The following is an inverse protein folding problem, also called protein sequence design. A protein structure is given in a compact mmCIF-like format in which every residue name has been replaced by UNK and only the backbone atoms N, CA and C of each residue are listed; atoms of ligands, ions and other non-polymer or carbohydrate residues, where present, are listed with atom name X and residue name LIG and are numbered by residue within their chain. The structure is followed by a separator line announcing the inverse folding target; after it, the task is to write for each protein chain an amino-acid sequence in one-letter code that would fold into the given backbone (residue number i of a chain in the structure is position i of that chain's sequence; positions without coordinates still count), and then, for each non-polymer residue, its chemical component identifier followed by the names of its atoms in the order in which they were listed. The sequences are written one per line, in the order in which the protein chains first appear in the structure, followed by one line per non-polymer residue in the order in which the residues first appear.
data_IF_621295140446
#
_entry.id   IF_621295140446
#
_cell.length_a   1.000
_cell.length_b   1.000
_cell.length_c   1.000
_cell.angle_alpha   90.00
_cell.angle_beta   90.00
_cell.angle_gamma   90.00
#
_symmetry.space_group_name_H-M   'P 1'
#
loop_
_entity.id
_entity.type
_entity.pdbx_description
1 polymer ?
#
# COMPACT_ATOMS: atom_id res chain seq x y z
N UNK A 1 -12.92 6.48 19.05
CA UNK A 1 -12.43 5.56 19.81
C UNK A 1 -11.49 6.14 20.92
N UNK A 2 -11.33 7.33 20.96
CA UNK A 2 -10.48 7.80 22.09
C UNK A 2 -11.48 7.68 23.68
N UNK A 3 -12.71 7.52 23.46
CA UNK A 3 -13.33 7.10 24.84
C UNK A 3 -13.82 5.66 24.82
N UNK A 4 -13.01 5.15 24.12
CA UNK A 4 -12.94 3.52 24.50
C UNK A 4 -12.20 2.79 25.42
N UNK A 5 -12.32 1.80 26.35
CA UNK A 5 -11.85 1.17 27.10
C UNK A 5 -10.59 0.48 26.58
N UNK A 6 -10.69 -0.14 25.75
CA UNK A 6 -9.99 -1.38 24.64
C UNK A 6 -10.54 -1.50 23.16
N UNK A 7 -9.45 -1.46 22.39
CA UNK A 7 -9.40 -1.44 20.57
C UNK A 7 -8.68 -2.49 20.67
N UNK A 8 -9.83 -3.32 19.29
CA UNK A 8 -9.22 -4.35 18.83
C UNK A 8 -9.20 -4.10 17.12
N UNK A 9 -8.61 -4.33 16.79
CA UNK A 9 -7.98 -3.94 15.34
C UNK A 9 -8.51 -5.44 14.22
N UNK A 10 -9.40 -5.49 13.91
CA UNK A 10 -9.54 -6.22 12.71
C UNK A 10 -9.50 -5.97 11.70
N UNK A 11 -8.38 -6.85 10.62
CA UNK A 11 -8.02 -6.44 8.91
C UNK A 11 -8.44 -7.44 8.18
N UNK A 12 -8.22 -6.74 6.78
CA UNK A 12 -8.50 -8.56 5.97
C UNK A 12 -6.34 -7.91 5.17
N UNK A 13 -5.76 -9.31 4.75
CA UNK A 13 -4.65 -9.16 4.18
C UNK A 13 -5.13 -8.74 3.00
N UNK A 14 -4.45 -7.48 2.30
CA UNK A 14 -4.33 -6.92 0.91
C UNK A 14 -3.24 -6.62 0.01
N UNK A 15 -3.05 -6.86 -1.02
CA UNK A 15 -2.43 -6.08 -1.83
C UNK A 15 -2.64 -4.37 -2.09
N UNK A 16 -2.06 -3.49 -1.99
CA UNK A 16 -2.17 -2.24 -1.78
C UNK A 16 -1.27 -1.40 -2.96
N UNK A 17 -1.97 -0.51 -3.51
CA UNK A 17 -1.50 0.19 -5.22
C UNK A 17 -0.35 1.33 -4.23
N UNK A 18 -0.33 1.52 -2.97
CA UNK A 18 0.34 2.87 -2.52
C UNK A 18 1.94 2.18 -2.03
N UNK A 19 1.01 1.15 -0.77
CA UNK A 19 2.01 0.76 0.30
C UNK A 19 2.26 -0.41 0.48
N UNK A 20 2.17 -1.71 -1.35
CA UNK A 20 2.30 -2.75 -1.01
C UNK A 20 1.67 -3.37 -0.49
N UNK A 21 1.06 -3.49 0.72
CA UNK A 21 0.72 -4.23 1.80
C UNK A 21 -0.45 -3.34 1.97
N UNK A 22 -1.50 -3.66 2.54
CA UNK A 22 -2.70 -3.34 3.60
C UNK A 22 -3.23 -4.32 4.52
N UNK A 23 -2.30 -3.95 6.16
CA UNK A 23 -2.74 -5.37 6.83
C UNK A 23 -3.05 -4.58 8.15
N UNK A 24 -2.22 -5.21 8.95
CA UNK A 24 -2.43 -4.22 10.57
C UNK A 24 -2.59 -3.08 10.43
N UNK A 25 -1.31 -2.56 10.50
CA UNK A 25 -0.56 -1.70 10.14
C UNK A 25 -1.61 -0.19 9.79
N UNK A 26 -1.87 -0.39 8.75
CA UNK A 26 -2.51 0.46 8.05
C UNK A 26 -4.49 0.44 7.98
N UNK A 27 -4.65 -0.46 9.07
CA UNK A 27 -6.37 -0.59 9.48
C UNK A 27 -6.45 0.48 9.87
N UNK A 28 -5.83 0.93 10.99
CA UNK A 28 -6.03 2.03 11.50
C UNK A 28 -6.05 3.69 11.04
N UNK A 29 -6.21 3.76 9.48
CA UNK A 29 -6.62 4.41 8.45
C UNK A 29 -7.97 5.29 8.75
N UNK A 30 -8.82 3.56 8.96
CA UNK A 30 -10.19 3.92 9.25
C UNK A 30 -10.31 4.79 9.97
N UNK A 31 -9.93 5.08 11.59
CA UNK A 31 -10.57 5.81 12.05
C UNK A 31 -10.85 7.42 11.92
N UNK A 32 -9.80 7.80 10.46
CA UNK A 32 -9.91 9.12 9.97
C UNK A 32 -11.00 8.75 8.86
N UNK A 33 -12.26 10.11 9.05
CA UNK A 33 -13.45 9.98 8.38
C UNK A 33 -13.49 9.76 6.86
N UNK A 34 -14.33 9.07 6.15
CA UNK A 34 -14.11 8.81 4.89
C UNK A 34 -13.86 9.85 3.55
N UNK A 35 -14.87 11.20 4.44
CA UNK A 35 -15.01 12.40 3.55
C UNK A 35 -13.26 13.18 3.58
N UNK A 36 -12.79 12.68 4.62
CA UNK A 36 -11.24 13.56 4.62
C UNK A 36 -10.22 12.92 4.40
N UNK A 37 -10.53 11.47 4.35
CA UNK A 37 -9.66 10.50 3.50
C UNK A 37 -8.42 10.66 2.24
N UNK A 38 -8.93 11.25 1.45
CA UNK A 38 -8.16 11.86 0.57
C UNK A 38 -7.25 13.09 0.38
N UNK A 39 -8.12 13.82 1.43
CA UNK A 39 -7.16 14.78 2.03
C UNK A 39 -5.34 14.50 2.17
N UNK A 40 -5.92 13.60 3.40
CA UNK A 40 -4.47 12.88 3.75
C UNK A 40 -3.70 12.15 3.12
N UNK A 41 -4.19 11.86 1.90
CA UNK A 41 -3.14 11.59 0.81
C UNK A 41 -2.21 12.79 -0.03
N UNK A 42 -3.05 13.89 -0.08
CA UNK A 42 -2.68 15.20 -0.02
C UNK A 42 -1.89 16.13 0.44
N UNK A 43 -1.84 15.81 1.88
CA UNK A 43 -0.89 16.23 2.47
C UNK A 43 0.66 15.55 3.16
N UNK A 44 -0.03 14.29 2.46
CA UNK A 44 1.32 13.40 2.75
C UNK A 44 1.80 12.22 1.33
N UNK A 45 2.11 12.75 0.47
CA UNK A 45 1.83 12.09 -0.79
C UNK A 45 3.53 11.47 -1.06
N UNK A 46 4.54 11.75 -0.10
CA UNK A 46 5.18 10.78 -0.18
C UNK A 46 4.94 9.10 0.42
N UNK A 47 4.95 8.11 -0.12
CA UNK A 47 4.55 7.02 0.55
C UNK A 47 5.40 7.07 2.26
N UNK A 48 6.44 7.37 2.47
CA UNK A 48 7.25 7.33 3.76
C UNK A 48 6.39 8.17 4.88
N UNK A 49 6.32 9.37 4.12
CA UNK A 49 5.27 10.55 5.32
C UNK A 49 4.22 9.89 5.41
N UNK A 50 3.13 9.08 4.78
CA UNK A 50 2.08 8.46 4.67
C UNK A 50 2.49 7.37 5.30
N UNK A 51 3.01 6.07 5.58
CA UNK A 51 3.90 5.14 6.48
C UNK A 51 3.86 5.96 7.84
N UNK A 52 4.23 6.73 7.87
CA UNK A 52 5.03 7.47 9.28
C UNK A 52 3.66 8.21 9.83
N UNK A 53 2.62 9.03 9.30
CA UNK A 53 1.27 9.13 9.56
C UNK A 53 0.44 7.32 10.30
N UNK A 54 0.30 6.94 9.95
CA UNK A 54 -0.14 5.79 9.79
C UNK A 54 0.59 4.66 10.82
N UNK A 55 1.26 5.23 11.23
CA UNK A 55 2.42 4.74 12.47
C UNK A 55 2.08 5.61 13.56
N UNK A 56 1.79 6.46 13.62
CA UNK A 56 1.46 7.62 14.72
C UNK A 56 0.26 7.11 14.88
N UNK A 57 -0.92 7.26 14.05
CA UNK A 57 -2.19 6.43 14.48
C UNK A 57 -2.31 5.53 15.57
N UNK A 58 -1.44 4.63 14.90
CA UNK A 58 -1.39 3.02 15.91
C UNK A 58 -0.56 3.54 17.06
N UNK A 59 0.23 4.08 17.53
CA UNK A 59 0.97 4.65 18.54
C UNK A 59 -0.36 5.47 19.57
N UNK A 60 -1.03 6.83 18.96
CA UNK A 60 -2.07 7.13 19.55
C UNK A 60 -2.97 5.80 19.80
N UNK A 61 -3.89 5.56 19.13
CA UNK A 61 -4.88 4.51 19.20
C UNK A 61 -4.62 3.07 20.32
N UNK A 62 -3.36 2.69 20.09
CA UNK A 62 -2.64 1.73 20.70
C UNK A 62 -4.16 0.22 20.74
N UNK A 63 -4.14 -0.49 20.03
CA UNK A 63 -5.26 -1.51 20.07
C UNK A 63 -4.71 -2.61 20.72
N UNK A 64 -4.99 -3.13 22.03
CA UNK A 64 -4.90 -4.19 22.62
C UNK A 64 -4.30 -5.34 21.61
N UNK A 65 -5.08 -5.65 20.57
CA UNK A 65 -5.09 -6.55 19.62
C UNK A 65 -5.41 -6.27 18.45
N UNK A 66 -4.68 -6.76 17.28
CA UNK A 66 -4.56 -6.67 15.58
C UNK A 66 -5.07 -8.34 15.62
N UNK A 67 -6.34 -8.82 14.70
CA UNK A 67 -6.25 -10.02 13.85
C UNK A 67 -6.42 -9.14 12.35
N UNK A 68 -5.32 -10.14 11.67
CA UNK A 68 -5.38 -10.03 10.41
C UNK A 68 -6.34 -11.52 9.70
N UNK A 69 -7.35 -11.01 9.12
CA UNK A 69 -8.46 -12.26 8.50
C UNK A 69 -7.43 -12.38 6.91
N UNK A 70 -6.63 -13.49 6.84
CA UNK A 70 -6.15 -13.92 5.40
C UNK A 70 -6.73 -15.39 5.03
N UNK A 71 -8.40 -15.84 5.83
CA UNK A 71 -8.67 -17.01 5.29
C UNK A 71 -9.16 -16.76 3.78
N UNK A 72 -9.38 -15.42 3.75
CA UNK A 72 -9.93 -15.04 2.15
C UNK A 72 -8.80 -13.80 1.65
N UNK A 73 -7.34 -13.67 1.36
CA UNK A 73 -6.63 -12.52 1.11
C UNK A 73 -7.26 -11.95 -0.27
N UNK A 74 -6.74 -10.50 -0.30
CA UNK A 74 -6.76 -10.06 -1.66
C UNK A 74 -5.76 -10.13 -2.53
N UNK A 75 -5.67 -10.19 -3.76
CA UNK A 75 -4.26 -9.85 -4.86
C UNK A 75 -4.74 -9.35 -6.06
N UNK A 76 -2.83 -8.72 -6.36
CA UNK A 76 -3.74 -7.78 -7.25
C UNK A 76 -4.09 -6.75 -7.36
N UNK A 77 -5.03 -5.88 -8.29
CA UNK A 77 -5.24 -4.43 -8.05
C UNK A 77 -6.23 -4.48 -6.83
N UNK A 78 -5.57 -4.87 -5.50
CA UNK A 78 -6.50 -3.98 -3.86
C UNK A 78 -5.65 -2.46 -4.31
N UNK A 79 -6.39 -2.28 -3.16
CA UNK A 79 -7.16 -2.82 -1.91
C UNK A 79 -8.35 -3.08 -2.06
N UNK A 80 -9.47 -2.93 -3.54
CA UNK A 80 -10.63 -3.00 -3.17
C UNK A 80 -11.23 -3.51 -4.91
N UNK A 81 -9.87 -3.40 -5.62
CA UNK A 81 -10.35 -3.99 -7.05
C UNK A 81 -9.72 -5.48 -7.13
N UNK A 82 -8.64 -5.91 -6.36
CA UNK A 82 -8.39 -7.37 -6.42
C UNK A 82 -8.51 -8.46 -6.86
N UNK A 83 -8.06 -9.51 -6.93
CA UNK A 83 -8.60 -10.86 -6.62
C UNK A 83 -9.00 -11.32 -5.29
N UNK A 84 -9.78 -12.07 -5.43
CA UNK A 84 -9.42 -13.48 -4.20
C UNK A 84 -8.80 -14.31 -4.19
N UNK A 85 -7.89 -14.57 -2.98
CA UNK A 85 -7.14 -15.63 -2.93
C UNK A 85 -7.08 -16.29 -1.33
N UNK A 86 -7.77 -17.38 -1.63
CA UNK A 86 -7.34 -18.43 -0.65
C UNK A 86 -6.53 -18.67 0.16
N UNK A 87 -6.12 -18.40 1.11
CA UNK A 87 -4.86 -18.60 1.92
C UNK A 87 -5.14 -19.22 3.03
N UNK A 88 -6.25 -19.35 3.97
CA UNK A 88 -6.51 -20.42 4.88
C UNK A 88 -6.11 -19.74 6.27
N UNK A 89 -5.04 -18.28 6.73
CA UNK A 89 -4.63 -18.31 7.86
C UNK A 89 -5.67 -17.23 8.33
N UNK A 90 -5.24 -17.42 9.36
CA UNK A 90 -6.02 -16.56 10.96
C UNK A 90 -4.48 -15.93 11.41
N UNK A 91 -3.91 -14.22 11.42
CA UNK A 91 -3.14 -13.70 12.42
C UNK A 91 -3.51 -13.11 13.10
N UNK A 92 -2.50 -13.15 14.44
CA UNK A 92 -3.21 -12.22 16.12
C UNK A 92 -1.43 -11.59 16.64
N UNK A 93 -1.66 -10.61 16.82
CA UNK A 93 -0.66 -10.33 17.66
C UNK A 93 -1.18 -8.89 18.21
N UNK A 94 -0.11 -8.48 19.30
CA UNK A 94 -0.28 -7.25 19.78
C UNK A 94 0.88 -5.81 19.30
N UNK A 95 1.59 -6.53 18.26
CA UNK A 95 2.46 -5.11 17.57
C UNK A 95 2.05 -5.51 16.13
N UNK A 96 1.20 -4.40 15.50
CA UNK A 96 0.85 -4.66 13.94
C UNK A 96 1.87 -4.59 13.69
N UNK A 97 2.91 -3.56 13.43
CA UNK A 97 4.40 -3.68 12.53
C UNK A 97 4.76 -5.14 12.49
N UNK A 98 4.96 -6.00 13.52
CA UNK A 98 5.57 -7.33 13.49
C UNK A 98 4.50 -8.39 12.84
N UNK A 99 3.07 -8.12 12.94
CA UNK A 99 2.39 -8.86 12.00
C UNK A 99 2.56 -8.44 10.61
N UNK A 100 2.39 -7.34 10.44
CA UNK A 100 2.74 -6.64 8.67
C UNK A 100 3.86 -7.20 8.22
N UNK A 101 4.55 -7.23 8.97
CA UNK A 101 6.02 -8.25 8.69
C UNK A 101 6.12 -9.22 8.50
N UNK A 102 5.14 -10.03 9.77
CA UNK A 102 4.93 -11.76 9.22
C UNK A 102 3.56 -11.90 7.66
N UNK A 103 2.84 -11.27 7.32
CA UNK A 103 1.92 -11.15 6.72
C UNK A 103 3.24 -10.68 5.13
N UNK A 104 4.08 -10.29 4.73
CA UNK A 104 4.79 -9.75 4.08
C UNK A 104 5.81 -11.44 3.61
N UNK A 105 6.56 -11.38 4.64
CA UNK A 105 7.09 -12.47 4.34
C UNK A 105 6.21 -14.01 3.97
N UNK A 106 4.91 -13.94 4.47
CA UNK A 106 4.14 -15.24 3.94
C UNK A 106 3.85 -15.47 2.68
N UNK A 107 3.71 -13.73 1.87
CA UNK A 107 2.98 -13.35 0.47
C UNK A 107 4.32 -13.03 -0.39
N UNK A 108 5.70 -13.65 0.17
CA UNK A 108 7.08 -13.41 -0.83
C UNK A 108 6.86 -11.85 -0.78
N UNK A 109 6.65 -10.50 -0.82
CA UNK A 109 6.62 -9.72 -0.44
C UNK A 109 8.48 -8.87 0.56
N UNK A 110 8.88 -8.91 -0.23
CA UNK A 110 10.25 -8.18 0.72
C UNK A 110 10.07 -7.06 1.64
N UNK A 111 10.10 -7.09 2.82
CA UNK A 111 9.73 -5.89 4.24
C UNK A 111 10.28 -4.57 3.58
N UNK A 112 11.60 -4.73 3.12
CA UNK A 112 12.49 -3.44 2.47
C UNK A 112 11.55 -2.48 1.34
N UNK A 113 10.40 -3.29 0.53
CA UNK A 113 8.88 -2.50 -0.13
C UNK A 113 8.14 -2.02 0.14
N UNK A 114 8.05 -2.85 1.33
CA UNK A 114 6.39 -2.23 2.37
C UNK A 114 7.27 -0.58 3.31
N UNK A 115 6.40 0.39 2.67
CA UNK A 115 6.60 1.46 3.08
C UNK A 115 6.32 1.62 5.07
N UNK A 116 5.44 0.99 5.25
CA UNK A 116 5.16 0.90 6.71
C UNK A 116 5.89 0.20 7.58
N UNK A 117 6.57 -0.84 6.65
CA UNK A 117 7.78 -1.79 7.87
C UNK A 117 8.97 -0.84 7.76
N UNK A 118 9.26 -0.73 6.33
CA UNK A 118 10.56 0.56 6.57
C UNK A 118 10.65 1.68 7.65
N UNK A 119 8.85 2.75 7.51
CA UNK A 119 9.23 3.60 8.67
C UNK A 119 9.29 3.07 10.05
N UNK A 120 8.59 1.74 10.50
CA UNK A 120 8.38 1.02 11.50
C UNK A 120 9.77 0.68 11.91
N UNK A 121 10.50 0.00 10.80
CA UNK A 121 12.07 -0.04 11.25
C UNK A 121 12.73 0.70 12.15
N UNK A 122 12.88 1.82 10.73
CA UNK A 122 13.35 3.43 11.67
C UNK A 122 13.51 3.70 12.41
N UNK A 123 11.86 3.58 13.01
CA UNK A 123 11.58 4.26 14.17
C UNK A 123 11.87 2.73 15.45
N UNK A 124 12.67 1.38 14.85
CA UNK A 124 12.93 0.82 16.11
C UNK A 124 11.65 -0.38 16.26
N UNK A 125 10.20 0.21 15.80
CA UNK A 125 9.44 -0.86 16.27
C UNK A 125 8.95 -2.30 15.66
N UNK A 126 9.69 -2.66 14.71
CA UNK A 126 10.08 -4.10 14.61
C UNK A 126 11.07 -4.02 13.88
N UNK A 127 11.85 -5.40 13.75
CA UNK A 127 12.89 -5.57 12.80
C UNK A 127 12.24 -5.78 11.38
N UNK A 128 13.28 -5.95 10.42
CA UNK A 128 12.71 -6.03 9.23
C UNK A 128 13.35 -7.22 8.26
N UNK A 129 14.20 -8.21 9.22
CA UNK A 129 14.21 -9.35 8.88
C UNK A 129 13.16 -10.82 9.66
N UNK A 130 12.12 -11.31 8.70
CA UNK A 130 10.89 -12.24 9.79
C UNK A 130 11.50 -13.18 10.65
N UNK A 131 13.02 -13.32 10.04
CA UNK A 131 13.64 -14.73 11.11
C UNK A 131 13.92 -14.16 12.81
N UNK A 132 13.81 -13.03 13.05
CA UNK A 132 13.22 -12.22 14.09
C UNK A 132 12.09 -12.20 14.97
N UNK A 133 11.25 -12.61 13.95
CA UNK A 133 9.86 -12.64 15.08
C UNK A 133 10.08 -14.09 15.38
N UNK A 134 8.70 -14.31 17.14
CA UNK A 134 8.04 -14.90 17.72
C UNK A 134 7.40 -15.36 17.48
N UNK A 135 7.02 -16.29 16.74
CA UNK A 135 5.31 -16.62 15.64
C UNK A 135 5.52 -18.51 16.41
N UNK A 136 3.94 -18.15 16.98
CA UNK A 136 3.11 -19.17 17.25
C UNK A 136 2.67 -19.83 16.33
N UNK A 137 2.47 -21.25 16.12
CA UNK A 137 2.23 -21.97 14.74
C UNK A 137 3.14 -22.25 14.24
N UNK A 138 2.40 -22.55 13.23
CA UNK A 138 3.47 -23.14 11.49
C UNK A 138 2.70 -22.46 10.57
N UNK A 139 3.89 -20.90 10.42
CA UNK A 139 3.79 -20.05 9.88
C UNK A 139 3.91 -20.65 8.53
N UNK A 140 4.91 -21.57 8.30
CA UNK A 140 5.44 -22.18 7.04
C UNK A 140 4.35 -22.68 5.99
N UNK A 141 3.28 -23.42 6.99
CA UNK A 141 2.75 -23.96 5.82
C UNK A 141 1.41 -22.63 5.14
N UNK A 142 1.62 -21.76 5.42
CA UNK A 142 0.78 -20.73 5.06
C UNK A 142 1.89 -20.08 4.02
N UNK A 143 2.91 -19.84 3.37
CA UNK A 143 3.80 -19.52 2.33
C UNK A 143 2.96 -19.69 1.30
N UNK A 144 2.95 -18.72 0.33
CA UNK A 144 2.03 -18.20 -0.82
C UNK A 144 2.97 -16.97 -1.26
N UNK A 145 4.38 -17.37 -1.59
CA UNK A 145 5.26 -16.52 -2.76
C UNK A 145 4.71 -16.22 -4.23
N UNK A 146 3.73 -17.09 -4.53
CA UNK A 146 3.14 -16.93 -5.87
C UNK A 146 2.19 -15.64 -6.26
N UNK A 147 1.64 -15.25 -4.32
CA UNK A 147 0.99 -14.11 -4.24
C UNK A 147 1.32 -13.08 -4.85
N UNK A 148 0.05 -12.30 -5.91
CA UNK A 148 0.35 -11.36 -6.90
C UNK A 148 0.71 -10.02 -5.97
N UNK A 149 1.82 -9.29 -5.99
CA UNK A 149 1.86 -8.09 -5.35
C UNK A 149 2.15 -6.96 -6.72
N UNK A 150 1.14 -5.84 -6.36
CA UNK A 150 1.73 -4.60 -7.34
C UNK A 150 2.56 -4.22 -6.78
N UNK A 151 4.19 -4.67 -6.87
CA UNK A 151 5.59 -3.99 -6.58
C UNK A 151 5.01 -2.38 -7.17
N UNK A 152 5.57 -1.73 -5.64
CA UNK A 152 5.98 -0.44 -6.24
C UNK A 152 7.61 -0.51 -6.36
N UNK A 153 8.04 0.08 -8.03
CA UNK A 153 9.56 0.03 -7.89
C UNK A 153 10.00 1.23 -6.45
N UNK A 154 9.72 0.60 -5.23
CA UNK A 154 10.33 1.52 -4.07
C UNK A 154 11.86 1.21 -4.81
N UNK A 155 12.53 2.40 -4.13
CA UNK A 155 13.74 2.96 -4.97
C UNK A 155 14.62 2.16 -4.43
N UNK A 156 15.41 1.25 -5.44
CA UNK A 156 16.28 0.96 -5.40
C UNK A 156 17.35 2.00 -4.87
N UNK A 157 18.07 1.86 -3.93
CA UNK A 157 18.89 3.48 -3.45
C UNK A 157 20.04 3.63 -4.37
N UNK A 158 19.55 3.57 -5.83
CA UNK A 158 20.38 4.29 -6.61
C UNK A 158 21.05 5.18 -6.10
N UNK A 159 21.19 6.20 -5.41
CA UNK A 159 22.12 7.76 -4.74
C UNK A 159 22.48 7.29 -3.88
N UNK A 160 22.97 6.19 -2.91
CA UNK A 160 24.03 6.00 -1.84
C UNK A 160 25.12 6.12 -2.41
N UNK A 161 25.72 5.75 -3.61
CA UNK A 161 26.87 5.66 -4.14
C UNK A 161 27.67 6.31 -4.95
N UNK A 162 26.91 7.22 -5.40
CA UNK A 162 27.54 8.10 -6.33
C UNK A 162 27.01 9.96 -5.84
N UNK A 163 28.15 10.27 -5.88
CA UNK A 163 28.16 12.02 -5.86
C UNK A 163 26.85 12.82 -6.34
N UNK A 164 26.74 14.09 -6.31
CA UNK A 164 25.68 15.26 -6.63
C UNK A 164 25.19 14.81 -8.03
N UNK A 165 25.72 13.94 -9.09
CA UNK A 165 24.93 13.30 -10.22
C UNK A 165 24.44 12.20 -10.52
N UNK A 166 25.02 11.20 -9.27
CA UNK A 166 24.32 9.79 -8.79
C UNK A 166 23.12 10.08 -8.13
N UNK A 167 23.10 11.13 -7.79
CA UNK A 167 21.81 11.65 -7.44
C UNK A 167 20.51 12.24 -8.41
N UNK A 168 20.91 12.90 -9.24
CA UNK A 168 20.54 13.08 -10.16
C UNK A 168 19.96 11.69 -11.28
N UNK A 169 20.69 11.12 -11.42
CA UNK A 169 20.32 9.71 -12.46
C UNK A 169 19.45 8.71 -11.18
N UNK A 170 19.39 8.65 -10.22
CA UNK A 170 18.72 7.98 -9.37
C UNK A 170 17.10 8.55 -8.72
N UNK A 171 17.34 9.89 -9.14
CA UNK A 171 16.08 10.90 -8.65
C UNK A 171 15.14 10.44 -10.28
N UNK A 172 15.70 10.66 -11.76
CA UNK A 172 15.12 10.44 -12.76
C UNK A 172 14.88 9.09 -12.85
N UNK A 173 15.49 7.90 -12.76
CA UNK A 173 15.18 6.45 -12.45
C UNK A 173 14.65 6.19 -11.98
N UNK A 174 14.20 6.58 -10.35
CA UNK A 174 13.28 6.50 -9.57
C UNK A 174 11.70 7.01 -10.12
N UNK A 175 11.81 8.33 -10.66
CA UNK A 175 10.53 8.94 -11.58
C UNK A 175 9.97 7.95 -12.84
N UNK A 176 11.15 7.31 -13.71
CA UNK A 176 11.20 6.37 -14.22
C UNK A 176 10.55 5.31 -14.70
N UNK A 177 10.59 4.59 -12.91
CA UNK A 177 10.16 3.26 -12.36
C UNK A 177 9.02 3.31 -11.44
N UNK A 178 8.66 4.82 -11.46
CA UNK A 178 7.66 5.15 -10.82
C UNK A 178 6.13 4.25 -11.24
N UNK A 179 4.75 3.34 -10.12
CA UNK A 179 3.93 3.57 -11.05
C UNK A 179 2.84 4.26 -10.56
N UNK A 180 2.01 4.48 -11.98
CA UNK A 180 0.89 4.99 -11.78
C UNK A 180 -0.71 5.02 -11.87
N UNK A 181 -1.55 5.66 -11.30
CA UNK A 181 -3.10 5.00 -12.09
C UNK A 181 -3.14 4.97 -13.25
N UNK A 182 -3.77 4.06 -13.84
CA UNK A 182 -4.38 4.10 -15.32
C UNK A 182 -5.29 3.75 -15.84
N UNK A 183 -6.17 4.15 -16.81
CA UNK A 183 -7.67 3.99 -17.19
C UNK A 183 -7.73 2.84 -17.66
N UNK A 184 -8.19 1.77 -17.27
CA UNK A 184 -8.97 0.37 -18.25
C UNK A 184 -10.27 0.83 -19.13
N UNK A 185 -9.86 1.55 -20.11
CA UNK A 185 -11.23 1.93 -20.96
C UNK A 185 -12.01 1.24 -21.04
N UNK A 186 -12.35 -0.33 -21.34
CA UNK A 186 -13.45 -0.99 -21.34
C UNK A 186 -14.51 -1.04 -20.17
N UNK A 187 -13.85 -0.83 -18.96
CA UNK A 187 -14.51 -0.95 -17.63
C UNK A 187 -15.16 0.54 -16.83
N UNK A 188 -14.29 1.29 -17.65
CA UNK A 188 -15.10 2.87 -17.65
C UNK A 188 -16.00 2.94 -18.09
N UNK A 189 -17.15 3.91 -16.89
CA UNK A 189 -18.08 4.50 -17.43
C UNK A 189 -18.51 5.57 -17.25
N UNK A 190 -18.12 6.58 -16.77
CA UNK A 190 -17.59 8.01 -17.00
C UNK A 190 -18.35 8.25 -15.58
N UNK A 191 -18.62 7.88 -14.70
CA UNK A 191 -19.71 8.06 -13.30
C UNK A 191 -18.99 9.13 -12.58
N UNK A 192 -17.90 9.36 -12.60
CA UNK A 192 -17.32 10.81 -12.21
C UNK A 192 -16.15 10.32 -10.74
N UNK A 193 -16.84 9.44 -10.07
CA UNK A 193 -16.20 9.10 -8.65
C UNK A 193 -14.69 9.81 -8.75
N UNK A 194 -14.34 8.94 -9.13
CA UNK A 194 -12.26 9.48 -9.48
C UNK A 194 -11.93 10.72 -9.77
N UNK A 195 -12.93 11.35 -10.27
CA UNK A 195 -12.33 12.90 -10.31
C UNK A 195 -13.27 13.72 -9.07
N UNK A 196 -14.32 13.29 -8.35
CA UNK A 196 -14.69 13.58 -7.17
C UNK A 196 -14.04 13.67 -5.88
N UNK A 197 -13.12 12.32 -5.93
CA UNK A 197 -12.44 12.12 -4.47
C UNK A 197 -11.17 12.24 -4.87
N UNK A 198 -10.44 12.62 -5.96
CA UNK A 198 -8.97 13.39 -6.55
C UNK A 198 -9.00 14.83 -5.96
N UNK A 199 -7.81 14.75 -4.51
CA UNK A 199 -7.29 15.51 -3.60
C UNK A 199 -6.51 16.46 -4.64
N UNK A 200 -5.91 15.85 -5.85
CA UNK A 200 -5.14 16.72 -6.61
C UNK A 200 -5.89 17.68 -7.62
N UNK A 201 -7.46 17.72 -7.85
CA UNK A 201 -7.96 17.73 -9.02
C UNK A 201 -7.86 17.29 -10.45
N UNK A 202 -6.99 16.41 -10.45
CA UNK A 202 -6.09 15.72 -12.00
C UNK A 202 -6.85 15.08 -12.43
N UNK A 203 -8.02 14.84 -12.15
CA UNK A 203 -9.02 13.65 -13.39
C UNK A 203 -10.27 14.71 -13.74
N UNK A 204 -10.57 14.45 -14.90
CA UNK A 204 -11.36 15.42 -15.98
C UNK A 204 -12.46 13.94 -16.30
N UNK A 205 -13.96 13.99 -16.63
CA UNK A 205 -14.25 13.33 -18.05
C UNK A 205 -14.78 13.93 -18.79
N UNK A 206 -14.63 12.92 -19.92
CA UNK A 206 -14.12 13.57 -21.40
C UNK A 206 -14.74 12.31 -21.95
N UNK A 207 -15.57 12.66 -23.14
CA UNK A 207 -15.88 11.93 -24.00
C UNK A 207 -16.82 10.85 -23.59
N UNK A 208 -17.77 10.80 -21.77
CA UNK A 208 -18.09 9.66 -21.03
C UNK A 208 -17.15 8.74 -19.86
N UNK A 209 -15.40 9.12 -20.27
CA UNK A 209 -14.39 8.36 -19.61
C UNK A 209 -13.53 9.46 -18.82
N UNK A 210 -12.51 8.96 -17.63
CA UNK A 210 -11.87 9.60 -16.92
C UNK A 210 -10.70 9.79 -17.77
N UNK A 211 -10.44 11.29 -17.90
CA UNK A 211 -9.05 11.51 -17.97
C UNK A 211 -7.99 11.81 -17.58
N UNK A 212 -6.96 11.88 -16.99
CA UNK A 212 -6.26 11.62 -15.53
C UNK A 212 -4.36 12.72 -16.26
N UNK A 213 -4.70 14.16 -15.82
CA UNK A 213 -3.94 14.77 -15.87
C UNK A 213 -2.61 14.59 -15.47
N UNK A 214 -1.70 14.20 -16.04
CA UNK A 214 -0.04 13.31 -15.21
C UNK A 214 1.00 14.52 -14.50
N UNK A 215 0.63 15.95 -14.96
CA UNK A 215 1.35 16.97 -14.13
C UNK A 215 1.10 17.09 -13.55
N UNK A 216 -0.22 17.30 -12.89
CA UNK A 216 -1.45 17.45 -11.19
C UNK A 216 -1.03 16.09 -10.42
N UNK A 217 -1.46 15.14 -10.97
CA UNK A 217 -1.63 13.47 -10.56
C UNK A 217 -0.53 13.49 -9.50
N UNK A 218 -0.69 13.44 -7.92
CA UNK A 218 0.38 12.86 -6.75
C UNK A 218 0.73 11.70 -6.96
N UNK A 219 -0.05 10.76 -7.36
CA UNK A 219 0.11 9.10 -7.45
C UNK A 219 -0.54 8.62 -6.56
N UNK A 220 -1.54 9.00 -5.84
CA UNK A 220 -2.10 8.58 -4.24
C UNK A 220 -2.97 7.63 -4.22
N UNK A 221 -3.46 7.09 -5.71
CA UNK A 221 -4.23 6.13 -5.90
C UNK A 221 -5.83 6.14 -4.97
N UNK A 222 -6.10 6.99 -4.68
CA UNK A 222 -7.49 7.46 -4.47
C UNK A 222 -8.40 7.21 -5.49
N UNK A 223 -8.20 7.25 -6.33
CA UNK A 223 -9.01 6.79 -7.88
C UNK A 223 -8.96 5.71 -7.89
N UNK A 224 -7.78 4.86 -7.77
CA UNK A 224 -7.92 3.32 -7.65
C UNK A 224 -8.50 2.47 -6.53
N UNK A 225 -9.07 3.07 -5.39
CA UNK A 225 -9.74 2.42 -4.82
C UNK A 225 -10.53 2.87 -4.16
N UNK A 226 -11.19 4.10 -4.81
CA UNK A 226 -13.02 4.61 -4.65
C UNK A 226 -13.61 4.54 -6.00
N UNK A 227 -12.95 3.80 -7.19
CA UNK A 227 -13.93 2.82 -8.53
C UNK A 227 -14.59 2.09 -8.65
N UNK A 228 -15.62 1.86 -8.39
CA UNK A 228 -16.48 1.06 -8.01
C UNK A 228 -16.74 0.17 -9.09
N UNK A 229 -15.94 0.30 -10.48
CA UNK A 229 -16.39 -0.70 -11.48
C UNK A 229 -14.69 -1.23 -11.48
N UNK A 230 -13.72 -0.99 -10.40
CA UNK A 230 -11.95 -1.19 -10.94
C UNK A 230 -11.41 -0.69 -12.22
N UNK A 231 -12.09 0.29 -12.78
CA UNK A 231 -11.40 0.91 -13.80
C UNK A 231 -9.79 1.31 -13.99
N UNK A 232 -9.78 1.99 -12.32
CA UNK A 232 -8.80 2.74 -12.45
C UNK A 232 -7.31 1.30 -11.83
N UNK A 233 -6.89 1.53 -12.57
CA UNK A 233 -5.56 0.40 -12.14
C UNK A 233 -4.11 1.04 -11.92
N UNK A 234 -3.30 0.04 -11.13
CA UNK A 234 -1.62 0.87 -11.16
C UNK A 234 -0.95 -0.03 -12.59
N UNK A 235 -0.72 0.66 -12.87
CA UNK A 235 0.03 0.59 -14.07
C UNK A 235 2.12 1.20 -14.17
N UNK A 236 1.92 -0.03 -14.27
CA UNK A 236 4.29 0.18 -14.22
C UNK A 236 4.65 0.53 -15.87
N UNK A 237 5.37 1.20 -15.44
CA UNK A 237 6.15 1.71 -16.76
C UNK A 237 6.74 0.29 -17.53
N UNK A 238 7.12 0.57 -18.45
CA UNK A 238 8.05 -0.26 -19.40
C UNK A 238 9.14 -0.88 -18.58
N UNK A 239 9.56 0.25 -18.54
CA UNK A 239 11.07 -0.22 -18.08
C UNK A 239 11.07 -0.87 -16.63
N UNK A 240 9.85 -0.30 -15.67
CA UNK A 240 9.98 -0.99 -14.13
C UNK A 240 9.06 -2.68 -14.76
N UNK A 241 8.46 -2.74 -15.36
CA UNK A 241 8.34 -4.50 -16.20
C UNK A 241 9.51 -5.19 -16.37
N UNK A 242 10.48 -4.61 -16.92
CA UNK A 242 11.33 -5.35 -17.25
C UNK A 242 12.39 -5.58 -16.57
N UNK A 243 12.68 -4.31 -15.58
CA UNK A 243 13.75 -4.26 -14.43
C UNK A 243 13.13 -5.47 -13.51
N UNK A 244 11.80 -5.57 -13.02
CA UNK A 244 11.05 -6.82 -12.12
C UNK A 244 11.22 -8.00 -12.08
N UNK A 245 12.03 -8.51 -13.79
CA UNK A 245 12.23 -9.61 -14.08
C UNK A 245 13.52 -10.05 -13.84
N UNK A 246 14.38 -9.17 -13.39
CA UNK A 246 15.62 -9.52 -13.26
C UNK A 246 15.75 -9.47 -11.83
#
# INVERSE_FOLDING_TARGET
LDDADAVISFCKLKSHGMLALSAATKNLFGAIPGTIKPEYHYRYPDPMDFAGMLIDLNEHFRPRLYLVDAVVAMEGNGPTAGTPRPFGALLAGTNPHRIDLLCASLIGLKPENVPTLRAAAERGLTPLDPAQLCVAGDAAAFACPDFRIVQHGTGTDFGARGGAFGRLLGKTAALALRTRPGLKRALCVGCGVCRDVCPAHAITIENGRAHIDRGRCIHCFCCQEFCPRGAMQVHRTVIARIAGHL
#
